data_IF_954593886328
#
_entry.id   IF_954593886328
#
_cell.length_a   1.000
_cell.length_b   1.000
_cell.length_c   1.000
_cell.angle_alpha   90.00
_cell.angle_beta   90.00
_cell.angle_gamma   90.00
#
_symmetry.space_group_name_H-M   'P 1'
#
loop_
_entity.id
_entity.type
_entity.pdbx_description
1 polymer ?
#
# COMPACT_ATOMS: atom_id res chain seq x y z
N UNK A 1 -20.09 53.13 -9.46
CA UNK A 1 -18.56 53.41 -9.03
C UNK A 1 -18.50 51.95 -8.26
N UNK A 2 -18.28 51.08 -9.09
CA UNK A 2 -18.98 49.41 -8.53
C UNK A 2 -17.08 49.23 -7.58
N UNK A 3 -16.64 48.89 -6.68
CA UNK A 3 -15.74 47.84 -6.22
C UNK A 3 -16.06 47.23 -4.69
N UNK A 4 -17.13 45.95 -4.60
CA UNK A 4 -17.22 45.03 -3.82
C UNK A 4 -17.88 43.78 -4.23
N UNK A 5 -17.32 43.01 -5.00
CA UNK A 5 -17.68 41.46 -5.83
C UNK A 5 -16.47 41.13 -5.00
N UNK A 6 -17.12 40.01 -4.41
CA UNK A 6 -16.25 39.20 -3.71
C UNK A 6 -15.40 38.54 -4.72
N UNK A 7 -14.12 38.84 -4.52
CA UNK A 7 -13.01 37.64 -5.11
C UNK A 7 -12.82 36.06 -4.40
N UNK A 8 -13.76 35.20 -3.72
CA UNK A 8 -13.39 34.76 -2.64
C UNK A 8 -14.04 33.11 -3.36
N UNK A 9 -15.19 32.82 -4.24
CA UNK A 9 -16.16 31.74 -4.11
C UNK A 9 -16.18 31.25 -5.72
N UNK A 10 -16.18 31.97 -6.96
CA UNK A 10 -16.40 31.44 -7.65
C UNK A 10 -15.31 30.69 -8.59
N UNK A 11 -14.19 31.39 -8.18
CA UNK A 11 -13.07 30.31 -8.70
C UNK A 11 -12.55 29.33 -8.59
N UNK A 12 -12.94 29.04 -6.94
CA UNK A 12 -12.29 27.85 -6.14
C UNK A 12 -13.10 26.36 -7.04
N UNK A 13 -14.48 26.69 -7.35
CA UNK A 13 -15.46 25.67 -8.30
C UNK A 13 -14.94 25.11 -9.58
N UNK A 14 -13.95 25.92 -10.09
CA UNK A 14 -13.77 25.62 -11.67
C UNK A 14 -12.68 23.91 -11.19
N UNK A 15 -13.76 22.86 -11.44
CA UNK A 15 -13.05 21.63 -11.73
C UNK A 15 -11.61 22.13 -12.67
N UNK A 16 -10.43 22.11 -12.28
CA UNK A 16 -9.39 22.18 -12.77
C UNK A 16 -9.13 20.90 -13.96
N UNK A 17 -10.10 20.30 -14.27
CA UNK A 17 -10.03 19.18 -15.64
C UNK A 17 -8.60 18.96 -15.92
N UNK A 18 -8.18 20.02 -16.75
CA UNK A 18 -6.62 19.95 -17.14
C UNK A 18 -5.73 19.56 -16.78
N UNK A 19 -5.62 19.98 -14.92
CA UNK A 19 -4.93 19.49 -14.19
C UNK A 19 -4.45 18.20 -13.67
N UNK A 20 -6.26 17.72 -13.82
CA UNK A 20 -6.63 16.73 -13.74
C UNK A 20 -6.63 15.45 -14.24
N UNK A 21 -6.33 15.75 -15.72
CA UNK A 21 -5.91 15.02 -17.14
C UNK A 21 -4.46 15.27 -17.29
N UNK A 22 -3.38 15.70 -17.20
CA UNK A 22 -2.21 15.84 -16.26
C UNK A 22 -1.49 14.93 -15.51
N UNK A 23 -2.33 14.93 -14.38
CA UNK A 23 -1.88 14.23 -13.59
C UNK A 23 -1.77 13.16 -13.70
N UNK A 24 -3.11 12.81 -14.14
CA UNK A 24 -3.79 11.11 -14.31
C UNK A 24 -2.85 10.53 -15.69
N UNK A 25 -2.35 11.36 -17.03
CA UNK A 25 -1.46 11.18 -18.03
C UNK A 25 0.00 11.00 -16.89
N UNK A 26 0.58 11.69 -16.14
CA UNK A 26 1.44 11.40 -15.34
C UNK A 26 1.79 10.42 -14.20
N UNK A 27 0.91 9.88 -13.89
CA UNK A 27 0.95 9.23 -13.32
C UNK A 27 1.13 7.43 -13.54
N UNK A 28 0.39 7.62 -15.02
CA UNK A 28 0.92 6.10 -15.71
C UNK A 28 2.35 6.34 -16.55
N UNK A 29 3.06 7.05 -17.15
CA UNK A 29 4.01 7.71 -17.91
C UNK A 29 5.14 7.58 -16.96
N UNK A 30 5.01 8.02 -15.63
CA UNK A 30 6.00 8.51 -14.85
C UNK A 30 6.16 7.53 -13.17
N UNK A 31 6.53 6.10 -13.17
CA UNK A 31 6.01 5.50 -11.80
C UNK A 31 6.72 6.19 -10.82
N UNK A 32 6.20 6.61 -9.99
CA UNK A 32 6.52 7.29 -8.28
C UNK A 32 7.34 6.32 -7.59
N UNK A 33 8.35 6.24 -7.85
CA UNK A 33 9.45 5.58 -6.91
C UNK A 33 9.96 6.54 -6.24
N UNK A 34 10.61 7.21 -6.60
CA UNK A 34 10.73 8.47 -5.75
C UNK A 34 9.56 10.18 -6.03
N UNK A 35 9.60 10.39 -4.86
CA UNK A 35 8.55 11.30 -4.56
C UNK A 35 9.19 12.76 -5.00
N UNK A 36 10.23 13.02 -4.89
CA UNK A 36 10.98 14.11 -5.27
C UNK A 36 11.13 14.40 -6.50
N UNK A 37 11.96 13.43 -6.91
CA UNK A 37 12.34 13.44 -8.94
C UNK A 37 11.30 13.31 -9.44
N UNK A 38 10.43 12.61 -9.12
CA UNK A 38 8.81 12.66 -9.77
C UNK A 38 7.99 14.37 -9.84
N UNK A 39 7.88 14.60 -8.77
CA UNK A 39 7.56 16.17 -8.64
C UNK A 39 8.57 16.70 -9.04
N UNK A 40 9.63 16.84 -8.81
CA UNK A 40 10.56 18.06 -9.67
C UNK A 40 10.19 18.04 -11.03
N UNK A 41 9.96 16.93 -11.79
CA UNK A 41 9.71 16.51 -13.09
C UNK A 41 8.37 17.00 -13.54
N UNK A 42 7.79 16.61 -12.72
CA UNK A 42 5.94 17.44 -12.79
C UNK A 42 6.01 18.96 -12.97
N UNK A 43 6.62 19.18 -11.76
CA UNK A 43 6.77 21.26 -11.68
C UNK A 43 7.59 21.34 -13.43
N UNK A 44 8.14 20.80 -13.85
CA UNK A 44 9.06 20.86 -14.98
C UNK A 44 7.65 21.26 -16.32
N UNK A 45 6.70 20.84 -16.44
CA UNK A 45 5.36 20.14 -16.77
C UNK A 45 4.39 21.70 -16.49
N UNK A 46 4.02 21.45 -15.56
CA UNK A 46 2.97 21.94 -14.79
C UNK A 46 3.41 22.35 -13.43
N UNK A 47 3.89 23.88 -13.09
CA UNK A 47 4.63 24.04 -11.80
C UNK A 47 3.22 24.08 -10.63
N UNK A 48 1.75 25.12 -11.37
CA UNK A 48 1.13 24.87 -10.21
C UNK A 48 0.32 24.00 -9.60
N UNK A 49 0.15 22.94 -10.88
CA UNK A 49 0.10 21.68 -9.78
C UNK A 49 0.75 20.56 -9.20
N UNK A 50 2.52 20.71 -9.00
CA UNK A 50 3.32 20.67 -8.53
C UNK A 50 3.54 21.23 -7.40
N UNK A 51 3.25 23.02 -7.51
CA UNK A 51 3.04 23.18 -5.92
C UNK A 51 1.72 22.83 -5.20
N UNK A 52 0.59 23.04 -5.60
CA UNK A 52 -0.43 22.69 -5.32
C UNK A 52 -0.28 21.20 -4.20
N UNK A 53 0.31 20.12 -5.02
CA UNK A 53 0.45 18.69 -4.55
C UNK A 53 2.10 19.01 -3.45
N UNK A 54 2.31 19.69 -3.40
CA UNK A 54 3.51 19.99 -1.97
C UNK A 54 2.14 20.74 -0.65
N UNK A 55 1.90 21.34 -1.23
CA UNK A 55 1.10 22.54 -0.30
C UNK A 55 -0.34 21.33 0.38
N UNK A 56 -1.18 20.11 -0.86
CA UNK A 56 -2.36 19.12 0.16
C UNK A 56 -1.34 18.31 0.60
N UNK A 57 -0.06 17.73 -0.13
CA UNK A 57 0.71 16.39 1.35
C UNK A 57 1.27 16.82 2.32
N UNK A 58 1.56 18.06 2.99
CA UNK A 58 2.52 18.60 3.75
C UNK A 58 1.17 19.07 4.75
N UNK A 59 0.11 19.63 4.70
CA UNK A 59 -1.35 19.32 5.09
C UNK A 59 -1.73 18.46 5.19
N UNK A 60 -1.76 17.41 5.10
CA UNK A 60 -2.37 15.95 4.55
C UNK A 60 -1.29 15.25 5.38
N UNK A 61 0.03 15.04 5.55
CA UNK A 61 0.59 14.34 6.55
C UNK A 61 0.80 15.24 7.99
N UNK A 62 0.36 16.46 7.97
CA UNK A 62 0.62 16.79 9.46
C UNK A 62 -0.65 17.01 10.18
N UNK A 63 -1.59 17.52 9.29
CA UNK A 63 -3.08 17.72 10.16
C UNK A 63 -4.48 16.64 9.96
N UNK A 64 -3.92 16.18 8.81
CA UNK A 64 -5.21 15.29 8.32
C UNK A 64 -5.34 13.53 8.39
N UNK A 65 -3.54 12.95 8.70
CA UNK A 65 -3.42 12.08 8.57
C UNK A 65 -3.64 11.09 9.30
N UNK A 66 -4.27 10.12 9.59
CA UNK A 66 -4.50 9.31 11.29
C UNK A 66 -3.51 8.49 11.00
N UNK A 67 -2.23 8.56 11.57
CA UNK A 67 -0.96 8.14 12.13
C UNK A 67 -1.60 7.02 13.06
N UNK A 68 -2.25 6.94 13.62
CA UNK A 68 -2.56 5.81 15.03
C UNK A 68 -3.08 4.62 14.29
N UNK A 69 -4.29 5.42 13.51
CA UNK A 69 -4.85 4.40 12.65
C UNK A 69 -4.45 3.48 11.78
N UNK A 70 -3.56 4.16 10.89
CA UNK A 70 -2.39 3.08 10.04
C UNK A 70 -1.21 2.54 10.53
N UNK A 71 -0.55 3.12 11.92
CA UNK A 71 0.39 2.01 12.88
C UNK A 71 -1.03 0.88 13.72
N UNK A 72 -2.41 0.97 14.32
CA UNK A 72 -2.79 0.11 14.35
C UNK A 72 -3.33 -0.91 13.54
N UNK A 73 -3.68 -0.65 12.54
CA UNK A 73 -3.98 -1.42 10.89
C UNK A 73 -2.81 -2.55 10.33
N UNK A 74 -1.65 -1.80 10.45
CA UNK A 74 -0.49 -2.16 10.29
C UNK A 74 0.16 -3.53 11.11
N UNK A 75 -0.17 -2.83 12.65
CA UNK A 75 0.19 -4.17 13.88
C UNK A 75 -0.73 -4.94 13.31
N UNK A 76 -2.19 -4.96 13.37
CA UNK A 76 -2.88 -6.35 13.81
C UNK A 76 -2.85 -6.87 12.35
N UNK A 77 -2.70 -6.03 10.85
CA UNK A 77 -2.66 -6.82 10.01
C UNK A 77 -1.10 -7.74 9.84
N UNK A 78 -0.13 -7.02 10.67
CA UNK A 78 1.29 -8.16 10.90
C UNK A 78 1.53 -8.97 11.58
N UNK A 79 0.23 -9.16 13.04
CA UNK A 79 -0.19 -10.41 14.12
C UNK A 79 -1.23 -11.68 12.92
N UNK A 80 -1.84 -11.04 12.62
CA UNK A 80 -2.87 -12.10 11.73
C UNK A 80 -2.11 -12.65 10.26
N UNK A 81 -1.19 -12.06 9.97
CA UNK A 81 -0.19 -12.82 9.05
C UNK A 81 1.06 -13.82 9.18
N UNK A 82 1.50 -12.88 10.68
CA UNK A 82 2.24 -13.92 11.23
C UNK A 82 1.34 -15.44 11.82
N UNK A 83 0.40 -15.07 12.87
CA UNK A 83 -0.29 -16.38 13.15
C UNK A 83 -0.79 -17.20 12.11
N UNK A 84 -1.24 -16.55 10.55
CA UNK A 84 -2.16 -17.71 9.56
C UNK A 84 -0.34 -18.35 8.98
N UNK A 85 0.95 -17.48 8.99
CA UNK A 85 2.32 -18.15 8.38
C UNK A 85 2.58 -19.42 9.27
N UNK A 86 2.00 -19.34 10.56
CA UNK A 86 2.56 -20.26 11.47
C UNK A 86 1.68 -21.48 11.62
N UNK A 87 0.28 -21.12 11.31
CA UNK A 87 -0.98 -22.38 11.11
C UNK A 87 -0.36 -23.12 10.06
N UNK A 88 -0.22 -22.44 9.23
CA UNK A 88 0.06 -23.10 7.86
C UNK A 88 1.50 -24.20 8.10
N UNK A 89 2.46 -23.37 8.35
CA UNK A 89 3.94 -24.28 8.70
C UNK A 89 3.86 -25.51 9.58
N UNK A 90 3.05 -24.90 11.20
CA UNK A 90 2.82 -26.09 11.57
C UNK A 90 1.61 -27.65 11.13
N UNK A 91 0.53 -26.91 10.70
CA UNK A 91 -0.21 -28.24 9.86
C UNK A 91 0.46 -29.08 8.57
N UNK A 92 1.37 -28.03 7.68
CA UNK A 92 2.27 -28.58 6.65
C UNK A 92 3.06 -29.69 7.51
N UNK A 93 4.11 -29.43 8.43
CA UNK A 93 4.72 -30.09 9.47
C UNK A 93 4.40 -31.11 9.84
N UNK A 94 3.27 -31.32 10.15
CA UNK A 94 2.44 -32.19 10.85
C UNK A 94 1.97 -33.16 9.86
N UNK A 95 1.48 -32.72 8.87
CA UNK A 95 1.01 -33.87 7.48
C UNK A 95 2.35 -34.19 7.33
N UNK A 96 3.03 -33.98 6.92
CA UNK A 96 4.45 -34.73 6.63
C UNK A 96 4.94 -35.78 7.65
N UNK A 97 5.04 -35.50 8.79
CA UNK A 97 5.42 -36.34 9.93
C UNK A 97 4.01 -37.52 10.11
N UNK A 98 2.79 -37.34 9.82
CA UNK A 98 2.13 -38.73 10.23
C UNK A 98 2.46 -39.72 8.80
N UNK A 99 2.44 -38.68 7.32
CA UNK A 99 2.78 -39.59 6.77
C UNK A 99 3.91 -40.58 6.53
N UNK A 100 5.42 -39.66 7.35
CA UNK A 100 5.83 -40.78 7.16
C UNK A 100 6.02 -41.90 8.45
N UNK A 101 5.64 -41.13 9.45
CA UNK A 101 5.58 -42.39 10.37
C UNK A 101 4.60 -43.55 9.67
N UNK A 102 3.21 -43.13 8.99
CA UNK A 102 2.83 -44.18 8.67
C UNK A 102 3.31 -45.22 7.12
N UNK A 103 4.62 -44.85 6.91
CA UNK A 103 5.08 -45.35 6.10
C UNK A 103 6.12 -46.28 6.45
N UNK A 104 6.58 -45.76 7.83
CA UNK A 104 7.76 -46.93 8.46
C UNK A 104 6.98 -47.82 9.81
N UNK A 105 5.63 -48.18 8.97
CA UNK A 105 4.91 -49.55 9.95
C UNK A 105 5.04 -50.82 9.16
N UNK A 106 5.85 -50.58 8.25
CA UNK A 106 5.67 -52.26 7.04
C UNK A 106 6.68 -53.40 7.34
N UNK A 107 7.44 -53.71 8.14
CA UNK A 107 8.39 -54.70 8.06
C UNK A 107 8.79 -54.77 9.17
N UNK A 108 7.57 -56.64 9.38
CA UNK A 108 7.82 -57.17 10.47
C UNK A 108 9.14 -58.21 9.68
N UNK A 109 9.63 -59.01 11.05
CA UNK A 109 10.54 -59.66 11.43
C UNK A 109 10.06 -60.67 10.46
N UNK A 110 11.47 -61.02 9.61
CA UNK A 110 11.37 -62.03 8.83
C UNK A 110 11.51 -63.28 9.86
N UNK A 111 10.58 -64.40 9.46
CA UNK A 111 10.75 -65.38 10.46
C UNK A 111 11.75 -66.63 10.07
N UNK A 112 12.84 -67.05 11.12
CA UNK A 112 13.96 -67.79 10.75
C UNK A 112 13.14 -68.96 9.90
N UNK A 113 14.21 -69.60 8.79
CA UNK A 113 13.66 -70.46 8.22
C UNK A 113 14.65 -71.24 8.63
N UNK A 114 14.19 -72.88 8.86
CA UNK A 114 14.47 -73.76 9.73
C UNK A 114 15.62 -74.70 9.18
#
# INVERSE_FOLDING_TARGET
MSQLEGIGRSDLGAYNAAGAATLRRFLVDEPMRDSAAWLSKLMQEDELLGVRIMEVRDAYAKEDFEWPNLQRLALEGLAEDNTRLLRKHATQRFGTLLEQTGSSGGEGPAAPEQ
#
